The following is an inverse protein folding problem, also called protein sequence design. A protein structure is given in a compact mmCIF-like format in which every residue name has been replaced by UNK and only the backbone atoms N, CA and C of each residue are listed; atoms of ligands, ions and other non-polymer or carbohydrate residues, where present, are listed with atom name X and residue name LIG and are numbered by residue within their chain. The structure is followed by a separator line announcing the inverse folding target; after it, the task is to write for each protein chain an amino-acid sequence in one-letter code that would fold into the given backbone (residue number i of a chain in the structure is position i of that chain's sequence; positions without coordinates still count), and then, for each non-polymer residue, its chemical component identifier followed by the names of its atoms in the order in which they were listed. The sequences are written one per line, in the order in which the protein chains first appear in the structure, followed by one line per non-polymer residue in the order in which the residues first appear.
data_IF_132642134218
#
_entry.id   IF_132642134218
#
_cell.length_a   1.000
_cell.length_b   1.000
_cell.length_c   1.000
_cell.angle_alpha   90.00
_cell.angle_beta   90.00
_cell.angle_gamma   90.00
#
_symmetry.space_group_name_H-M   'P 1'
#
loop_
_entity.id
_entity.type
_entity.pdbx_description
1 polymer ?
#
# COMPACT_ATOMS: atom_id res chain seq x y z
N UNK A 1 40.37 37.12 5.44
CA UNK A 1 39.05 36.80 4.74
C UNK A 1 39.00 35.00 4.20
N UNK A 2 40.40 34.97 3.32
CA UNK A 2 40.54 33.04 3.58
C UNK A 2 39.76 32.00 4.45
N UNK A 3 40.37 32.78 5.79
CA UNK A 3 40.10 31.64 6.68
C UNK A 3 37.75 31.61 6.94
N UNK A 4 37.54 32.86 6.76
CA UNK A 4 36.26 32.44 7.03
C UNK A 4 35.68 32.03 6.01
N UNK A 5 36.20 32.22 4.64
CA UNK A 5 35.40 31.32 3.57
C UNK A 5 35.84 30.29 3.76
N UNK A 6 37.23 29.38 3.94
CA UNK A 6 37.11 27.70 4.43
C UNK A 6 36.01 27.17 5.26
N UNK A 7 36.27 28.02 6.15
CA UNK A 7 34.78 27.99 7.15
C UNK A 7 34.05 27.42 6.99
N UNK A 8 33.42 28.89 5.98
CA UNK A 8 31.37 28.45 5.88
C UNK A 8 31.61 27.48 4.72
N UNK A 9 32.55 27.02 4.04
CA UNK A 9 32.68 25.90 2.80
C UNK A 9 32.59 24.76 3.83
N UNK A 10 33.78 24.33 4.44
CA UNK A 10 33.76 23.43 5.31
C UNK A 10 32.42 22.93 5.96
N UNK A 11 31.76 24.13 6.70
CA UNK A 11 30.07 23.93 7.48
C UNK A 11 29.32 23.40 6.35
N UNK A 12 29.46 24.16 4.96
CA UNK A 12 28.28 23.65 4.45
C UNK A 12 28.70 22.11 3.94
N UNK A 13 29.76 21.69 3.31
CA UNK A 13 29.81 20.24 3.31
C UNK A 13 29.57 19.37 4.36
N UNK A 14 29.84 19.59 5.43
CA UNK A 14 29.07 19.24 6.53
C UNK A 14 27.92 18.86 6.70
N UNK A 15 26.99 20.30 6.82
CA UNK A 15 25.70 20.38 6.85
C UNK A 15 25.45 18.85 5.50
N UNK A 16 25.67 19.46 4.27
CA UNK A 16 25.61 18.28 3.53
C UNK A 16 25.86 16.97 3.24
N UNK A 17 26.53 16.69 4.04
CA UNK A 17 26.87 15.01 4.00
C UNK A 17 26.19 14.67 5.33
N UNK A 18 25.85 15.62 6.25
CA UNK A 18 24.79 14.99 7.54
C UNK A 18 23.59 14.68 6.70
N UNK A 19 22.49 15.52 5.92
CA UNK A 19 21.26 15.58 5.36
C UNK A 19 21.46 14.78 4.64
N UNK A 20 22.39 14.08 3.77
CA UNK A 20 22.48 12.82 2.83
C UNK A 20 22.61 11.24 3.97
N UNK A 21 23.14 11.56 5.44
CA UNK A 21 23.02 10.37 5.71
C UNK A 21 24.28 9.73 5.42
N UNK A 22 25.53 10.51 5.45
CA UNK A 22 26.66 9.97 5.18
C UNK A 22 27.46 9.57 6.45
N UNK A 23 26.88 10.11 7.68
CA UNK A 23 27.09 10.03 9.28
C UNK A 23 26.51 8.73 9.53
N UNK A 24 25.80 7.74 8.27
CA UNK A 24 25.00 6.71 8.57
C UNK A 24 23.51 7.04 9.19
N UNK A 25 22.63 6.09 8.23
CA UNK A 25 20.78 6.03 8.37
C UNK A 25 21.16 5.32 9.85
N UNK A 26 20.21 5.99 10.48
CA UNK A 26 19.53 5.64 11.88
C UNK A 26 19.02 3.80 11.87
N UNK A 27 19.21 2.72 12.65
CA UNK A 27 19.12 1.26 12.30
C UNK A 27 17.31 1.35 12.60
N UNK A 28 16.69 2.14 12.62
CA UNK A 28 15.00 2.61 12.62
C UNK A 28 14.83 2.64 10.74
N UNK A 29 16.17 2.90 10.40
CA UNK A 29 15.57 3.12 9.07
C UNK A 29 16.05 1.99 7.76
N UNK A 30 17.18 1.04 8.36
CA UNK A 30 17.42 -0.12 7.75
C UNK A 30 16.34 -1.02 6.97
N UNK A 31 14.90 -0.32 7.07
CA UNK A 31 13.90 -1.88 6.23
C UNK A 31 13.11 -0.36 5.59
N UNK A 32 13.07 1.14 5.86
CA UNK A 32 12.29 1.88 4.82
C UNK A 32 13.28 2.27 3.67
N UNK A 33 14.19 1.93 3.31
CA UNK A 33 14.79 2.28 1.98
C UNK A 33 14.09 2.25 0.89
N UNK A 34 13.72 3.32 0.42
CA UNK A 34 12.95 3.90 -0.70
C UNK A 34 13.87 2.84 -2.24
N UNK A 35 14.65 2.30 -1.87
CA UNK A 35 15.57 1.80 -2.96
C UNK A 35 14.66 -0.07 -2.82
N UNK A 36 14.25 -0.40 -1.61
CA UNK A 36 13.47 -1.74 -1.22
C UNK A 36 12.03 -1.70 -2.40
N UNK A 37 11.67 -0.36 -2.19
CA UNK A 37 10.25 -0.31 -3.28
C UNK A 37 10.62 -0.36 -4.95
N UNK A 38 11.79 0.06 -5.23
CA UNK A 38 11.89 -0.36 -6.47
C UNK A 38 12.63 -1.98 -7.13
N UNK A 39 13.31 -2.46 -5.78
CA UNK A 39 13.43 -4.13 -5.80
C UNK A 39 11.89 -4.89 -5.20
N UNK A 40 10.88 -4.77 -5.55
CA UNK A 40 10.25 -5.39 -5.59
C UNK A 40 10.71 -6.75 -5.42
N UNK A 41 10.49 -7.33 -3.97
CA UNK A 41 11.27 -8.60 -3.76
C UNK A 41 10.19 -9.13 -3.95
N UNK A 42 8.36 -9.48 -4.48
CA UNK A 42 7.73 -10.30 -4.55
C UNK A 42 6.86 -9.86 -5.56
N UNK A 43 6.81 -9.66 -6.51
CA UNK A 43 6.28 -9.43 -7.97
C UNK A 43 5.42 -10.50 -8.23
N UNK A 44 4.98 -11.57 -7.64
CA UNK A 44 3.73 -12.69 -7.48
C UNK A 44 3.17 -12.69 -6.34
N UNK A 45 3.25 -12.23 -5.14
CA UNK A 45 2.09 -11.85 -4.33
C UNK A 45 0.90 -10.82 -4.54
N UNK A 46 1.19 -10.35 -5.92
CA UNK A 46 -0.15 -9.76 -6.21
C UNK A 46 -0.74 -10.56 -7.44
N UNK A 47 -1.38 -11.55 -6.73
CA UNK A 47 -2.19 -12.62 -7.92
C UNK A 47 -3.41 -11.70 -8.17
N UNK A 48 -4.02 -10.91 -9.47
CA UNK A 48 -5.49 -10.80 -9.66
C UNK A 48 -5.97 -11.82 -9.09
N UNK A 49 -7.27 -12.19 -8.30
CA UNK A 49 -8.02 -13.35 -8.81
C UNK A 49 -8.96 -13.12 -10.15
N UNK A 50 -9.60 -13.79 -9.85
CA UNK A 50 -10.58 -14.12 -11.35
C UNK A 50 -11.30 -13.15 -11.62
N UNK A 51 -11.64 -12.13 -12.48
CA UNK A 51 -12.63 -11.47 -12.76
C UNK A 51 -13.89 -11.89 -12.78
N UNK A 52 -15.01 -10.81 -11.33
CA UNK A 52 -16.23 -10.82 -11.10
C UNK A 52 -16.46 -11.00 -12.25
N UNK A 53 -17.69 -11.96 -12.20
CA UNK A 53 -18.84 -11.94 -13.57
C UNK A 53 -19.67 -10.83 -13.28
N UNK A 54 -20.40 -9.69 -14.49
CA UNK A 54 -20.82 -8.78 -14.20
C UNK A 54 -22.15 -8.89 -13.27
N UNK A 55 -23.09 -10.32 -13.13
CA UNK A 55 -24.05 -11.05 -11.76
C UNK A 55 -23.33 -10.79 -10.93
N UNK A 56 -22.05 -11.35 -10.21
CA UNK A 56 -21.62 -11.18 -9.03
C UNK A 56 -20.87 -9.73 -8.81
N UNK A 57 -20.64 -9.05 -9.43
CA UNK A 57 -20.53 -7.56 -9.42
C UNK A 57 -21.73 -6.82 -8.60
N UNK A 58 -23.05 -7.19 -9.46
CA UNK A 58 -23.92 -6.31 -9.28
C UNK A 58 -24.48 -6.53 -7.80
N UNK A 59 -24.26 -8.15 -7.44
CA UNK A 59 -24.48 -8.41 -6.50
C UNK A 59 -24.47 -7.91 -5.35
N UNK A 60 -22.77 -7.30 -5.49
CA UNK A 60 -21.87 -6.58 -4.30
C UNK A 60 -22.64 -5.56 -4.06
N UNK A 61 -22.65 -4.75 -5.81
CA UNK A 61 -23.11 -3.36 -5.49
C UNK A 61 -24.68 -3.59 -4.78
N UNK A 62 -25.48 -4.43 -4.97
CA UNK A 62 -26.67 -4.13 -4.11
C UNK A 62 -26.65 -3.72 -3.05
N UNK A 63 -27.59 -2.72 -2.75
CA UNK A 63 -27.84 -1.83 -1.54
C UNK A 63 -28.34 -3.30 -0.39
N UNK A 64 -28.18 -3.19 1.09
CA UNK A 64 -29.11 -4.07 1.74
C UNK A 64 -30.64 -3.41 1.64
N UNK A 65 -30.91 -3.74 1.02
CA UNK A 65 -32.96 -3.54 0.66
C UNK A 65 -33.31 -4.78 0.50
N UNK A 66 -34.23 -4.89 1.50
CA UNK A 66 -35.84 -6.38 1.44
C UNK A 66 -35.42 -7.17 0.68
N UNK A 67 -34.84 -8.31 1.90
CA UNK A 67 -35.53 -9.65 1.82
C UNK A 67 -37.44 -9.96 2.21
N UNK A 68 -37.79 -9.30 0.89
CA UNK A 68 -38.98 -9.55 0.89
C UNK A 68 -39.64 -10.17 -0.26
N UNK A 69 -39.96 -11.07 -0.31
CA UNK A 69 -40.98 -11.53 -1.41
C UNK A 69 -40.96 -13.59 -1.24
N UNK A 70 -41.62 -13.84 -0.89
CA UNK A 70 -43.04 -14.68 -0.76
C UNK A 70 -42.42 -15.82 -1.53
N UNK A 71 -42.22 -17.01 -1.00
CA UNK A 71 -42.38 -18.52 -1.49
C UNK A 71 -43.62 -18.72 -0.36
N UNK A 72 -44.94 -18.07 -1.25
CA UNK A 72 -46.36 -18.42 -1.01
C UNK A 72 -46.61 -20.14 -1.86
N UNK A 73 -46.99 -21.23 -1.51
CA UNK A 73 -47.71 -21.90 -1.61
C UNK A 73 -47.03 -22.93 -3.04
N UNK A 74 -47.40 -24.13 -2.64
CA UNK A 74 -47.64 -25.35 -3.54
C UNK A 74 -47.80 -26.37 -2.26
N UNK A 75 -48.92 -27.75 -2.11
CA UNK A 75 -49.24 -28.56 -1.12
C UNK A 75 -49.03 -30.15 -2.08
N UNK A 76 -49.66 -31.30 -0.73
CA UNK A 76 -50.01 -32.23 -0.37
C UNK A 76 -48.88 -32.84 -0.88
N UNK A 77 -48.72 -34.63 0.13
CA UNK A 77 -49.96 -35.21 0.62
C UNK A 77 -49.18 -36.34 1.24
N UNK A 78 -49.68 -37.02 2.70
CA UNK A 78 -49.40 -38.39 3.28
C UNK A 78 -48.28 -38.94 3.41
N UNK A 79 -47.89 -39.53 4.93
CA UNK A 79 -47.73 -40.92 5.09
C UNK A 79 -48.36 -40.83 6.81
#
# INVERSE_FOLDING_TARGET
MRLLFFLIVLLNIVVLAYGQGFFGTPPSEQGREPRMLMMQRNPQAVTLGAPLTPEQAREIQAPPAAHSGTRAAQPHARH
#
